data_IF_457976363117
#
_entry.id   IF_457976363117
#
_cell.length_a   1.000
_cell.length_b   1.000
_cell.length_c   1.000
_cell.angle_alpha   90.00
_cell.angle_beta   90.00
_cell.angle_gamma   90.00
#
_symmetry.space_group_name_H-M   'P 1'
#
loop_
_entity.id
_entity.type
_entity.pdbx_description
1 polymer ?
#
# COMPACT_ATOMS: atom_id res chain seq x y z
N UNK A 1 -8.81 -7.74 12.02
CA UNK A 1 -7.83 -9.31 11.81
C UNK A 1 -7.44 -8.76 10.70
N UNK A 2 -6.10 -9.18 10.63
CA UNK A 2 -5.15 -9.03 10.08
C UNK A 2 -5.05 -8.89 8.47
N UNK A 3 -5.60 -9.81 8.06
CA UNK A 3 -5.89 -10.17 6.52
C UNK A 3 -7.13 -9.30 6.29
N UNK A 4 -7.95 -8.95 7.07
CA UNK A 4 -9.32 -8.21 6.60
C UNK A 4 -8.68 -6.52 6.55
N UNK A 5 -7.80 -6.13 7.44
CA UNK A 5 -6.60 -5.02 7.69
C UNK A 5 -5.92 -4.55 5.93
N UNK A 6 -5.40 -5.52 6.08
CA UNK A 6 -3.84 -5.89 4.53
C UNK A 6 -5.22 -5.71 3.66
N UNK A 7 -6.05 -6.27 3.59
CA UNK A 7 -7.05 -6.05 2.35
C UNK A 7 -7.61 -4.97 2.10
N UNK A 8 -7.91 -4.55 3.27
CA UNK A 8 -8.26 -2.46 3.06
C UNK A 8 -7.25 -1.93 2.57
N UNK A 9 -5.85 -1.96 3.05
CA UNK A 9 -4.65 -1.21 2.98
C UNK A 9 -4.75 -1.36 1.05
N UNK A 10 -4.33 -2.95 1.05
CA UNK A 10 -4.51 -2.80 -0.60
C UNK A 10 -5.74 -2.15 -1.38
N UNK A 11 -6.21 -2.34 -1.15
CA UNK A 11 -7.44 -1.74 -1.80
C UNK A 11 -7.03 -0.43 -1.81
N UNK A 12 -7.28 0.25 -0.84
CA UNK A 12 -7.01 1.96 -1.24
C UNK A 12 -5.57 2.03 -1.67
N UNK A 13 -4.26 1.55 -1.24
CA UNK A 13 -3.16 1.57 -2.06
C UNK A 13 -3.73 1.69 -3.46
N UNK A 14 -4.25 0.67 -4.11
CA UNK A 14 -4.90 0.71 -5.65
C UNK A 14 -5.61 1.48 -6.26
N UNK A 15 -6.35 2.16 -5.29
CA UNK A 15 -7.11 3.14 -5.61
C UNK A 15 -6.25 4.53 -5.70
N UNK A 16 -5.07 4.41 -4.68
CA UNK A 16 -4.20 6.09 -4.76
C UNK A 16 -3.28 5.92 -5.95
N UNK A 17 -3.01 4.24 -6.08
CA UNK A 17 -2.20 4.24 -7.13
C UNK A 17 -2.26 4.60 -8.94
N UNK A 18 -3.69 4.53 -8.54
CA UNK A 18 -4.52 4.44 -10.28
C UNK A 18 -4.75 6.22 -10.41
N UNK A 19 -4.42 7.10 -9.26
CA UNK A 19 -5.11 8.47 -9.93
C UNK A 19 -3.70 8.48 -10.94
N UNK A 20 -4.68 9.69 -11.83
CA UNK A 20 -3.89 10.29 -13.11
C UNK A 20 -3.59 11.95 -12.21
N UNK A 21 -3.23 12.29 -12.77
CA UNK A 21 -2.33 13.60 -12.50
C UNK A 21 -3.67 14.75 -12.92
N UNK A 22 -4.48 15.70 -11.70
CA UNK A 22 -5.64 16.43 -11.47
C UNK A 22 -6.88 15.73 -11.50
N UNK A 23 -6.50 14.19 -11.00
CA UNK A 23 -7.78 13.46 -10.48
C UNK A 23 -8.42 14.89 -9.36
N UNK A 24 -9.81 14.61 -9.36
CA UNK A 24 -10.36 15.07 -7.98
C UNK A 24 -9.79 14.44 -6.85
N UNK A 25 -9.95 15.18 -5.49
CA UNK A 25 -9.30 14.15 -4.14
C UNK A 25 -7.55 13.68 -4.15
N UNK A 26 -7.02 14.04 -5.49
CA UNK A 26 -5.42 13.27 -5.28
C UNK A 26 -4.91 13.61 -4.25
N UNK A 27 -4.78 14.63 -3.69
CA UNK A 27 -4.23 14.78 -2.61
C UNK A 27 -4.46 14.38 -1.14
N UNK A 28 -5.72 14.26 -1.03
CA UNK A 28 -6.66 13.91 0.31
C UNK A 28 -6.59 12.35 0.27
N UNK A 29 -6.64 11.93 -1.11
CA UNK A 29 -6.80 10.00 -0.90
C UNK A 29 -4.80 10.05 -0.29
N UNK A 30 -4.05 10.61 -1.21
CA UNK A 30 -2.89 10.20 -1.26
C UNK A 30 -2.40 10.43 0.19
N UNK A 31 -3.19 11.34 0.82
CA UNK A 31 -2.47 11.72 2.37
C UNK A 31 -3.03 10.56 3.14
N UNK A 32 -4.29 10.26 3.20
CA UNK A 32 -5.14 9.62 4.00
C UNK A 32 -4.82 8.37 3.57
N UNK A 33 -4.24 7.67 2.39
CA UNK A 33 -3.75 6.55 2.28
C UNK A 33 -2.07 6.01 2.80
N UNK A 34 -1.11 7.46 3.00
CA UNK A 34 -0.02 7.22 3.46
C UNK A 34 -0.25 7.14 5.00
N UNK A 35 -0.94 7.84 5.19
CA UNK A 35 -1.32 7.79 6.88
C UNK A 35 -1.96 6.33 7.49
N UNK A 36 -2.62 6.35 6.58
CA UNK A 36 -3.26 4.48 7.24
C UNK A 36 -1.91 3.59 7.08
N UNK A 37 -1.10 3.50 5.71
CA UNK A 37 -0.22 2.70 5.42
C UNK A 37 0.77 3.16 6.75
N UNK A 38 1.18 3.98 7.22
CA UNK A 38 1.99 4.06 8.61
C UNK A 38 1.58 3.54 9.96
N UNK A 39 0.09 3.45 10.04
CA UNK A 39 -0.12 3.16 10.88
C UNK A 39 -0.74 1.87 11.05
N UNK A 40 -0.85 0.89 10.15
CA UNK A 40 -0.90 -0.39 9.56
C UNK A 40 0.53 -0.91 10.31
N UNK A 41 1.60 -0.01 9.13
CA UNK A 41 2.93 -0.67 9.85
C UNK A 41 3.26 -0.81 11.09
N UNK A 42 2.88 0.27 11.54
CA UNK A 42 3.46 0.75 13.12
C UNK A 42 2.83 -0.40 13.97
N UNK A 43 1.50 -0.82 13.38
CA UNK A 43 0.29 -1.46 14.91
C UNK A 43 1.08 -3.10 14.39
N UNK A 44 1.10 -3.66 12.98
CA UNK A 44 1.29 -4.65 12.95
C UNK A 44 2.72 -5.51 13.11
N UNK A 45 3.93 -4.66 13.12
CA UNK A 45 5.19 -5.16 13.19
C UNK A 45 5.39 -5.63 14.25
N UNK A 46 5.49 -5.29 15.31
CA UNK A 46 5.34 -5.53 16.83
C UNK A 46 4.74 -7.29 17.00
N UNK A 47 3.60 -7.70 15.79
CA UNK A 47 2.95 -9.16 16.07
C UNK A 47 4.38 -9.71 15.44
N UNK A 48 4.65 -10.76 16.42
CA UNK A 48 5.96 -11.81 15.47
C UNK A 48 5.02 -12.94 14.58
N UNK A 49 3.63 -13.25 14.81
CA UNK A 49 2.94 -13.87 13.69
C UNK A 49 2.21 -13.34 12.69
N UNK A 50 1.79 -12.00 12.78
CA UNK A 50 2.17 -11.35 11.73
C UNK A 50 3.27 -10.92 10.62
N UNK A 51 4.23 -10.47 11.37
CA UNK A 51 5.68 -10.13 10.71
C UNK A 51 6.45 -11.31 9.97
N UNK A 52 6.28 -12.29 10.30
CA UNK A 52 6.90 -13.35 9.56
C UNK A 52 6.08 -13.73 8.53
N UNK A 53 5.23 -13.36 8.04
CA UNK A 53 4.04 -13.59 7.06
C UNK A 53 4.85 -13.51 5.69
N UNK A 54 4.41 -14.04 4.86
CA UNK A 54 5.07 -13.65 3.83
C UNK A 54 3.58 -12.28 3.02
N UNK A 55 2.81 -12.25 3.03
CA UNK A 55 1.69 -11.47 2.60
C UNK A 55 1.79 -10.11 3.65
N UNK A 56 2.64 -9.79 4.77
CA UNK A 56 3.21 -8.91 5.33
C UNK A 56 4.62 -8.36 4.74
N UNK A 57 5.20 -9.43 4.42
CA UNK A 57 6.75 -9.13 4.13
C UNK A 57 6.60 -7.83 2.48
N UNK A 58 5.70 -8.54 1.62
CA UNK A 58 5.17 -8.34 0.27
C UNK A 58 4.30 -7.21 0.34
N UNK A 59 3.57 -6.60 1.64
CA UNK A 59 2.86 -5.17 1.73
C UNK A 59 4.03 -4.35 2.01
N UNK A 60 4.52 -4.28 3.51
CA UNK A 60 5.44 -3.55 3.41
C UNK A 60 6.59 -2.90 2.72
N UNK A 61 6.76 -3.95 1.79
CA UNK A 61 7.66 -3.46 0.95
C UNK A 61 7.01 -2.16 -0.32
N UNK A 62 6.12 -2.97 -0.46
CA UNK A 62 4.97 -2.09 -1.53
C UNK A 62 4.50 -0.82 -0.76
N UNK A 63 4.48 -0.47 0.48
CA UNK A 63 3.95 0.35 1.23
C UNK A 63 5.41 1.68 1.40
N UNK A 64 6.48 0.95 1.44
CA UNK A 64 7.78 1.60 1.91
C UNK A 64 7.77 2.60 0.00
N UNK A 65 7.42 1.74 -0.86
CA UNK A 65 7.40 2.10 -2.13
C UNK A 65 6.59 3.24 -2.68
N UNK A 66 5.34 3.24 -2.10
CA UNK A 66 3.96 4.46 -2.11
C UNK A 66 4.60 5.44 -1.06
N UNK A 67 4.87 5.22 -0.24
CA UNK A 67 4.93 6.39 1.19
C UNK A 67 6.18 6.97 0.61
N UNK A 68 7.26 6.11 0.27
CA UNK A 68 8.34 6.90 -0.41
C UNK A 68 8.22 7.88 -1.50
N UNK A 69 7.55 7.79 -2.60
CA UNK A 69 6.70 8.25 -3.83
C UNK A 69 6.44 9.53 -3.27
N UNK A 70 5.01 9.60 -2.31
CA UNK A 70 4.47 10.57 -2.15
C UNK A 70 5.45 11.70 -0.38
N UNK A 71 6.33 11.17 -0.32
CA UNK A 71 7.81 11.75 0.27
C UNK A 71 8.86 12.25 -0.05
N UNK A 72 8.87 11.97 -1.13
CA UNK A 72 9.97 12.61 -2.42
C UNK A 72 9.04 13.40 -3.65
N UNK A 73 8.07 13.10 -3.86
CA UNK A 73 7.64 14.00 -5.14
C UNK A 73 6.13 15.45 -4.72
N UNK A 74 5.66 14.58 -3.59
CA UNK A 74 4.45 14.45 -2.87
C UNK A 74 3.22 13.78 -2.80
N UNK A 75 2.18 14.80 -2.47
CA UNK A 75 0.61 13.41 -2.86
C UNK A 75 0.15 14.35 -4.12
N UNK A 76 0.46 15.28 -4.52
CA UNK A 76 -0.01 15.75 -5.29
C UNK A 76 0.24 15.26 -7.24
N UNK A 77 1.46 14.63 -7.35
CA UNK A 77 1.75 13.79 -7.74
C UNK A 77 1.68 11.99 -8.12
N UNK A 78 1.03 11.98 -9.37
CA UNK A 78 1.26 10.59 -9.97
C UNK A 78 1.72 9.56 -9.82
N UNK A 79 1.89 8.37 -9.34
CA UNK A 79 2.82 7.10 -9.27
C UNK A 79 3.37 7.04 -10.98
N UNK A 80 5.09 7.38 -11.57
CA UNK A 80 5.07 6.98 -12.60
C UNK A 80 4.67 5.46 -13.01
N UNK A 81 4.72 5.75 -14.32
CA UNK A 81 3.95 4.38 -14.94
C UNK A 81 4.80 2.96 -14.55
N UNK A 82 5.70 2.76 -14.68
CA UNK A 82 7.20 1.50 -14.51
C UNK A 82 6.50 1.55 -13.22
N UNK A 83 6.95 2.26 -12.27
CA UNK A 83 6.66 1.78 -10.46
C UNK A 83 4.87 1.66 -10.65
N UNK A 84 4.45 1.89 -11.10
CA UNK A 84 2.63 1.77 -11.11
C UNK A 84 2.26 0.13 -11.51
N UNK A 85 2.74 -0.21 -12.58
CA UNK A 85 3.30 -1.66 -13.39
C UNK A 85 3.32 -2.59 -12.09
N UNK A 86 4.63 -2.40 -11.87
CA UNK A 86 5.13 -2.86 -10.23
C UNK A 86 4.69 -2.77 -9.38
N UNK A 87 3.73 -1.72 -8.80
CA UNK A 87 3.21 -1.76 -7.60
C UNK A 87 1.85 -2.61 -7.97
N UNK A 88 1.29 -2.46 -9.27
CA UNK A 88 0.06 -3.71 -9.14
C UNK A 88 0.28 -5.27 -9.67
N UNK A 89 1.73 -5.24 -9.49
CA UNK A 89 1.60 -7.05 -9.38
C UNK A 89 2.06 -7.47 -8.22
N UNK A 90 2.93 -6.25 -7.76
CA UNK A 90 2.77 -6.83 -5.77
C UNK A 90 1.47 -6.43 -5.27
N UNK A 91 0.49 -5.79 -5.40
CA UNK A 91 -0.70 -6.07 -4.91
C UNK A 91 -1.55 -7.39 -5.18
N UNK A 92 -1.60 -8.14 -6.47
CA UNK A 92 -2.08 -9.52 -6.82
C UNK A 92 -1.23 -10.53 -6.07
N UNK A 93 0.09 -10.27 -6.00
CA UNK A 93 0.61 -11.06 -4.96
C UNK A 93 0.50 -11.34 -3.40
N UNK A 94 0.64 -9.96 -2.76
CA UNK A 94 -0.26 -10.23 -1.83
C UNK A 94 -1.46 -10.08 -1.31
N UNK A 95 -2.58 -10.29 -2.56
CA UNK A 95 -4.02 -10.62 -2.28
C UNK A 95 -3.79 -12.08 -2.31
N UNK A 96 -3.23 -12.60 -3.16
CA UNK A 96 -2.96 -14.22 -3.20
C UNK A 96 -2.50 -14.67 -1.84
N UNK A 97 -1.70 -14.12 -1.48
CA UNK A 97 -0.98 -14.49 -0.13
C UNK A 97 -2.37 -14.04 0.85
N UNK A 98 -2.90 -13.31 1.27
CA UNK A 98 -4.05 -13.05 2.33
C UNK A 98 -5.01 -14.18 1.79
N UNK A 99 -5.84 -14.36 0.63
CA UNK A 99 -6.48 -15.22 0.56
C UNK A 99 -5.73 -16.82 0.90
N UNK A 100 -4.93 -17.00 0.54
CA UNK A 100 -3.66 -18.27 1.33
C UNK A 100 -3.56 -18.72 2.85
N UNK A 101 -3.57 -17.20 3.61
CA UNK A 101 -3.42 -16.92 5.02
C UNK A 101 -1.79 -16.90 5.65
N UNK A 102 -1.16 -16.58 4.01
CA UNK A 102 0.17 -16.99 4.13
C UNK A 102 1.24 -15.61 4.39
#
# INVERSE_FOLDING_TARGET
>A
DYYTDAQKVVAHMRLATSLDKGAPDMEKIALNTKKEMIDFVAFYRRFTNVSGKQSFSTLYTAINVLAGHYTSYGPKFPVPEKRRKRLYQEYAEIEKNIKKRR
#
